data_IF_973016782449
#
_entry.id   IF_973016782449
#
_cell.length_a   1.000
_cell.length_b   1.000
_cell.length_c   1.000
_cell.angle_alpha   90.00
_cell.angle_beta   90.00
_cell.angle_gamma   90.00
#
_symmetry.space_group_name_H-M   'P 1'
#
loop_
_entity.id
_entity.type
_entity.pdbx_description
1 polymer ?
#
# COMPACT_ATOMS: atom_id res chain seq x y z
N UNK A 1 -60.62 -34.82 -34.24
CA UNK A 1 -59.62 -34.49 -34.76
C UNK A 1 -58.78 -35.24 -35.88
N UNK A 2 -58.09 -34.82 -37.10
CA UNK A 2 -57.20 -35.50 -37.75
C UNK A 2 -56.56 -36.88 -37.38
N UNK A 3 -56.11 -37.02 -36.23
CA UNK A 3 -55.56 -38.17 -35.19
C UNK A 3 -56.49 -39.25 -35.15
N UNK A 4 -57.57 -38.86 -34.95
CA UNK A 4 -58.56 -39.89 -34.91
C UNK A 4 -59.24 -40.23 -36.05
N UNK A 5 -58.96 -40.07 -36.88
CA UNK A 5 -59.51 -40.21 -38.53
C UNK A 5 -57.92 -41.59 -38.89
N UNK A 6 -56.73 -40.59 -38.66
CA UNK A 6 -55.52 -41.28 -39.17
C UNK A 6 -55.99 -42.70 -38.44
N UNK A 7 -55.91 -42.88 -37.31
CA UNK A 7 -56.06 -44.01 -36.30
C UNK A 7 -57.32 -45.25 -36.83
N UNK A 8 -58.26 -44.70 -37.09
CA UNK A 8 -59.49 -45.35 -37.92
C UNK A 8 -59.05 -46.23 -38.88
N UNK A 9 -58.49 -45.20 -40.05
CA UNK A 9 -57.64 -46.09 -41.09
C UNK A 9 -56.59 -46.66 -40.69
N UNK A 10 -56.14 -46.72 -39.92
CA UNK A 10 -54.88 -47.79 -39.59
C UNK A 10 -53.73 -47.34 -40.20
N UNK A 11 -53.83 -45.94 -40.44
CA UNK A 11 -52.75 -45.20 -41.28
C UNK A 11 -51.29 -44.63 -40.32
N UNK A 12 -51.48 -44.94 -38.84
CA UNK A 12 -50.19 -44.48 -37.72
C UNK A 12 -49.15 -46.13 -37.68
N UNK A 13 -48.05 -45.72 -37.23
CA UNK A 13 -47.36 -46.91 -37.11
C UNK A 13 -46.81 -46.14 -35.57
N UNK A 14 -46.78 -45.69 -35.03
CA UNK A 14 -46.45 -45.10 -34.11
C UNK A 14 -46.35 -43.78 -33.37
N UNK A 15 -47.15 -43.86 -32.22
CA UNK A 15 -46.65 -42.19 -31.70
C UNK A 15 -46.15 -41.77 -30.46
N UNK A 16 -45.13 -40.85 -30.27
CA UNK A 16 -43.78 -40.71 -29.62
C UNK A 16 -44.16 -39.27 -28.58
N UNK A 17 -44.69 -39.53 -27.30
CA UNK A 17 -45.04 -38.41 -26.41
C UNK A 17 -43.33 -37.56 -26.02
N UNK A 18 -43.37 -36.64 -26.86
CA UNK A 18 -42.09 -35.92 -25.97
C UNK A 18 -42.25 -34.81 -24.85
N UNK A 19 -41.54 -35.57 -23.93
CA UNK A 19 -41.46 -34.36 -22.51
C UNK A 19 -42.69 -34.58 -22.08
N UNK A 20 -43.63 -35.39 -22.55
CA UNK A 20 -44.98 -34.75 -22.13
C UNK A 20 -45.65 -34.01 -22.43
N UNK A 21 -44.97 -32.79 -23.44
CA UNK A 21 -46.05 -31.82 -24.23
C UNK A 21 -47.11 -31.56 -25.20
N UNK A 22 -45.87 -32.91 -26.30
CA UNK A 22 -45.76 -33.03 -27.77
C UNK A 22 -46.13 -34.84 -28.08
N UNK A 23 -47.06 -34.34 -28.65
CA UNK A 23 -47.08 -35.86 -29.74
C UNK A 23 -46.58 -36.17 -30.74
N UNK A 24 -45.89 -36.45 -30.70
CA UNK A 24 -45.36 -37.04 -32.08
C UNK A 24 -45.76 -38.23 -32.86
N UNK A 25 -46.64 -37.97 -34.02
CA UNK A 25 -46.85 -38.99 -35.06
C UNK A 25 -46.57 -39.68 -36.48
N UNK A 26 -45.93 -40.49 -35.93
CA UNK A 26 -45.01 -41.32 -37.71
C UNK A 26 -46.58 -42.23 -38.41
N UNK A 27 -46.34 -42.54 -39.41
CA UNK A 27 -47.84 -42.67 -40.46
C UNK A 27 -47.03 -44.45 -40.88
N UNK A 28 -47.48 -45.03 -41.23
CA UNK A 28 -47.37 -46.19 -41.61
C UNK A 28 -47.22 -45.75 -43.55
N UNK A 29 -46.48 -46.83 -44.01
CA UNK A 29 -46.53 -47.09 -45.86
C UNK A 29 -47.55 -46.51 -46.56
N UNK A 30 -48.76 -46.72 -45.99
CA UNK A 30 -50.20 -47.16 -46.43
C UNK A 30 -50.57 -45.30 -46.42
N UNK A 31 -49.95 -44.87 -45.43
CA UNK A 31 -51.12 -43.74 -44.62
C UNK A 31 -50.15 -42.79 -45.36
N UNK A 32 -48.67 -42.99 -45.44
CA UNK A 32 -47.08 -41.80 -46.31
C UNK A 32 -48.08 -42.06 -47.55
N UNK A 33 -48.38 -42.68 -48.53
CA UNK A 33 -48.34 -43.24 -49.98
C UNK A 33 -50.33 -42.28 -49.95
N UNK A 34 -50.82 -42.39 -49.01
CA UNK A 34 -52.05 -41.29 -49.23
C UNK A 34 -52.04 -40.14 -48.89
N UNK A 35 -51.00 -39.24 -47.89
CA UNK A 35 -51.18 -38.18 -47.38
C UNK A 35 -50.13 -37.58 -48.31
N UNK A 36 -49.12 -37.77 -48.43
CA UNK A 36 -47.52 -37.52 -48.65
C UNK A 36 -47.35 -38.25 -50.09
N UNK A 37 -48.24 -38.17 -51.12
CA UNK A 37 -48.26 -39.31 -52.47
C UNK A 37 -46.89 -38.28 -53.46
N UNK A 38 -45.71 -36.85 -53.29
CA UNK A 38 -44.84 -36.82 -53.80
C UNK A 38 -43.65 -36.82 -52.73
N UNK A 39 -43.88 -36.99 -51.89
CA UNK A 39 -42.28 -37.35 -51.29
C UNK A 39 -41.65 -38.31 -51.34
N UNK A 40 -40.32 -38.76 -52.28
CA UNK A 40 -39.60 -39.65 -51.94
C UNK A 40 -38.90 -40.55 -50.53
N UNK A 41 -39.57 -41.70 -50.63
CA UNK A 41 -38.93 -42.23 -49.25
C UNK A 41 -37.87 -42.48 -48.96
N UNK A 42 -36.54 -42.15 -48.26
CA UNK A 42 -35.62 -42.46 -47.81
C UNK A 42 -35.10 -41.79 -46.23
N UNK A 43 -36.28 -41.04 -45.86
CA UNK A 43 -36.29 -40.61 -44.70
C UNK A 43 -37.26 -40.78 -43.72
N UNK A 44 -38.63 -40.93 -44.03
CA UNK A 44 -39.71 -41.08 -43.31
C UNK A 44 -39.99 -41.44 -41.70
N UNK A 45 -39.22 -42.62 -41.72
CA UNK A 45 -39.28 -43.35 -40.16
C UNK A 45 -38.55 -42.76 -39.41
N UNK A 46 -37.32 -41.47 -39.47
CA UNK A 46 -36.63 -40.70 -38.30
C UNK A 46 -37.31 -39.36 -38.49
N UNK A 47 -38.47 -38.50 -38.78
CA UNK A 47 -39.16 -37.63 -38.65
C UNK A 47 -40.21 -37.84 -38.72
N UNK A 48 -40.99 -37.02 -37.76
CA UNK A 48 -42.58 -37.41 -37.01
C UNK A 48 -43.02 -36.48 -38.15
N UNK A 49 -44.62 -37.32 -38.68
CA UNK A 49 -45.54 -37.07 -40.24
C UNK A 49 -46.65 -35.70 -39.62
N UNK A 50 -46.70 -35.64 -38.18
CA UNK A 50 -47.85 -34.35 -37.56
C UNK A 50 -47.23 -34.66 -36.20
N UNK A 51 -47.02 -33.39 -35.70
CA UNK A 51 -46.59 -33.12 -34.29
C UNK A 51 -48.11 -32.73 -33.81
N UNK A 52 -48.36 -33.11 -32.41
CA UNK A 52 -49.55 -32.59 -32.30
C UNK A 52 -49.16 -31.97 -30.18
N UNK A 53 -49.36 -30.86 -29.86
CA UNK A 53 -49.41 -30.42 -28.61
C UNK A 53 -50.60 -30.61 -27.51
N UNK A 54 -50.01 -31.44 -26.52
CA UNK A 54 -51.54 -32.27 -25.85
C UNK A 54 -51.13 -31.55 -24.61
N UNK A 55 -52.44 -31.10 -23.85
CA UNK A 55 -52.70 -30.77 -22.33
C UNK A 55 -52.36 -31.36 -20.86
N UNK A 56 -52.34 -32.32 -21.27
CA UNK A 56 -52.29 -33.38 -20.23
C UNK A 56 -52.22 -35.06 -20.89
N UNK A 57 -51.35 -35.45 -20.18
CA UNK A 57 -51.03 -36.53 -21.09
C UNK A 57 -51.84 -38.24 -20.82
N UNK A 58 -52.39 -38.05 -19.28
CA UNK A 58 -53.64 -38.67 -19.12
C UNK A 58 -54.75 -38.24 -20.18
N UNK A 59 -55.02 -37.61 -20.46
CA UNK A 59 -56.08 -37.42 -21.21
C UNK A 59 -55.97 -37.39 -22.73
N UNK A 60 -55.13 -36.99 -23.14
CA UNK A 60 -54.23 -38.05 -24.10
C UNK A 60 -54.49 -39.31 -24.45
N UNK A 61 -54.01 -39.78 -23.76
CA UNK A 61 -54.39 -41.82 -23.16
C UNK A 61 -55.87 -42.25 -23.62
N UNK A 62 -56.41 -41.69 -22.59
CA UNK A 62 -57.83 -41.97 -22.27
C UNK A 62 -58.69 -41.48 -24.02
N UNK A 63 -57.98 -40.22 -24.40
CA UNK A 63 -58.86 -39.96 -25.96
C UNK A 63 -58.32 -40.89 -27.18
N UNK A 64 -56.85 -41.77 -26.65
CA UNK A 64 -56.66 -42.50 -27.68
C UNK A 64 -57.15 -43.76 -27.52
N UNK A 65 -56.95 -44.60 -26.09
CA UNK A 65 -58.12 -45.73 -26.01
C UNK A 65 -59.42 -45.86 -26.56
N UNK A 66 -60.14 -44.73 -26.38
CA UNK A 66 -61.52 -44.11 -26.78
C UNK A 66 -61.83 -44.23 -28.15
N UNK A 67 -60.48 -43.69 -28.68
CA UNK A 67 -60.54 -43.86 -30.47
C UNK A 67 -59.93 -45.51 -30.50
N UNK A 68 -59.69 -45.72 -30.23
CA UNK A 68 -59.19 -47.57 -30.59
C UNK A 68 -59.87 -48.41 -30.37
N UNK A 69 -60.86 -48.24 -29.63
CA UNK A 69 -62.24 -49.23 -28.60
C UNK A 69 -62.48 -50.40 -29.95
N UNK A 70 -62.59 -51.56 -29.54
CA UNK A 70 -62.38 -52.33 -30.52
C UNK A 70 -61.41 -53.00 -31.96
N UNK A 71 -59.78 -52.17 -31.76
CA UNK A 71 -58.57 -52.79 -32.43
C UNK A 71 -58.13 -53.93 -32.13
N UNK A 72 -57.75 -54.74 -32.74
CA UNK A 72 -56.73 -56.09 -32.47
C UNK A 72 -55.72 -55.46 -31.98
N UNK A 73 -54.99 -54.62 -32.23
CA UNK A 73 -54.02 -54.21 -32.17
C UNK A 73 -54.01 -52.38 -32.20
N UNK A 74 -53.75 -52.40 -30.61
CA UNK A 74 -54.04 -50.88 -30.26
C UNK A 74 -52.28 -50.45 -30.06
N UNK A 75 -52.30 -49.19 -30.61
CA UNK A 75 -51.04 -48.50 -30.62
C UNK A 75 -51.32 -47.39 -28.91
N UNK A 76 -50.12 -47.74 -28.26
CA UNK A 76 -49.79 -47.28 -27.51
C UNK A 76 -48.46 -46.31 -27.48
N UNK A 77 -48.70 -44.85 -27.07
CA UNK A 77 -47.58 -43.76 -27.07
C UNK A 77 -46.53 -44.55 -26.04
N UNK A 78 -44.85 -44.09 -27.30
CA UNK A 78 -43.94 -44.30 -26.09
C UNK A 78 -43.20 -42.95 -25.73
N UNK A 79 -43.25 -43.06 -24.49
CA UNK A 79 -42.42 -42.07 -23.47
C UNK A 79 -41.30 -41.33 -23.95
N UNK A 80 -40.79 -40.75 -24.72
CA UNK A 80 -38.94 -39.96 -25.14
C UNK A 80 -39.06 -38.62 -24.32
N UNK A 81 -37.94 -38.71 -23.55
CA UNK A 81 -37.12 -37.77 -22.97
C UNK A 81 -36.05 -37.48 -23.88
N UNK A 82 -36.45 -36.14 -24.34
CA UNK A 82 -35.37 -34.93 -25.41
C UNK A 82 -35.07 -34.30 -24.48
N UNK A 83 -33.49 -33.99 -24.12
CA UNK A 83 -32.55 -33.68 -23.32
C UNK A 83 -32.40 -32.19 -24.40
N UNK A 84 -32.71 -31.43 -23.67
CA UNK A 84 -31.46 -29.57 -24.86
C UNK A 84 -30.89 -29.41 -23.77
N UNK A 85 -29.69 -29.97 -24.13
CA UNK A 85 -28.17 -30.08 -24.35
C UNK A 85 -27.85 -28.61 -24.36
N UNK A 86 -28.54 -27.54 -25.47
CA UNK A 86 -28.43 -26.34 -25.60
C UNK A 86 -28.46 -25.23 -24.33
N UNK A 87 -29.82 -25.77 -24.04
CA UNK A 87 -30.11 -24.54 -22.89
C UNK A 87 -29.97 -24.35 -21.62
N UNK A 88 -28.97 -26.11 -21.55
CA UNK A 88 -28.41 -26.48 -20.05
C UNK A 88 -27.15 -25.56 -19.94
N UNK A 89 -26.18 -26.22 -21.41
CA UNK A 89 -24.85 -25.47 -21.18
C UNK A 89 -24.80 -23.88 -21.22
N UNK A 90 -25.60 -23.40 -22.27
CA UNK A 90 -26.30 -21.99 -22.05
C UNK A 90 -26.15 -21.37 -20.27
N UNK A 91 -27.15 -22.12 -19.26
CA UNK A 91 -27.59 -21.85 -18.04
C UNK A 91 -26.56 -21.74 -17.35
N UNK A 92 -25.41 -23.16 -17.43
CA UNK A 92 -24.34 -22.89 -16.49
C UNK A 92 -23.34 -22.10 -16.95
N UNK A 93 -23.05 -21.65 -18.35
CA UNK A 93 -22.06 -21.12 -18.77
C UNK A 93 -22.25 -19.28 -18.98
N UNK A 94 -23.36 -18.70 -19.14
CA UNK A 94 -23.74 -17.62 -18.69
C UNK A 94 -23.44 -16.93 -17.81
N UNK A 95 -23.88 -17.19 -16.21
CA UNK A 95 -23.10 -17.00 -15.46
C UNK A 95 -22.12 -16.74 -15.02
N UNK A 96 -21.37 -17.59 -15.93
CA UNK A 96 -19.65 -17.78 -15.54
C UNK A 96 -18.90 -16.62 -16.89
N UNK A 97 -19.21 -16.45 -17.62
CA UNK A 97 -18.73 -15.55 -18.69
C UNK A 97 -19.41 -14.34 -18.53
N UNK A 98 -20.33 -14.18 -17.38
CA UNK A 98 -20.78 -12.76 -16.94
C UNK A 98 -20.06 -12.20 -15.58
N UNK A 99 -19.58 -13.20 -14.65
CA UNK A 99 -18.59 -13.20 -13.90
C UNK A 99 -17.26 -12.70 -14.01
N UNK A 100 -16.74 -13.22 -14.92
CA UNK A 100 -15.68 -13.38 -15.94
C UNK A 100 -15.33 -12.10 -16.25
N UNK A 101 -16.48 -11.58 -17.40
CA UNK A 101 -16.71 -10.30 -18.04
C UNK A 101 -16.59 -9.00 -16.84
N UNK A 102 -17.10 -9.28 -15.79
CA UNK A 102 -16.89 -8.27 -14.96
C UNK A 102 -16.11 -8.25 -14.23
N UNK A 103 -15.17 -9.00 -13.97
CA UNK A 103 -14.41 -8.80 -13.24
C UNK A 103 -12.86 -8.62 -14.50
N UNK A 104 -13.30 -8.66 -15.82
CA UNK A 104 -12.54 -8.02 -16.50
C UNK A 104 -12.92 -6.62 -16.61
N UNK A 105 -14.11 -5.90 -17.21
CA UNK A 105 -14.45 -4.81 -16.56
C UNK A 105 -13.66 -4.44 -15.42
N UNK A 106 -13.79 -4.91 -14.29
CA UNK A 106 -13.68 -3.99 -13.32
C UNK A 106 -11.86 -4.01 -13.41
N UNK A 107 -11.28 -4.99 -14.33
CA UNK A 107 -9.63 -5.17 -14.27
C UNK A 107 -8.99 -4.10 -15.38
N UNK A 108 -10.30 -4.13 -16.45
CA UNK A 108 -10.00 -2.88 -17.14
C UNK A 108 -10.41 -1.54 -16.65
N UNK A 109 -10.93 -1.00 -15.76
CA UNK A 109 -11.60 -0.01 -15.24
C UNK A 109 -10.46 0.37 -14.37
N UNK A 110 -9.62 -0.01 -13.46
CA UNK A 110 -8.90 -0.40 -12.69
C UNK A 110 -7.14 0.56 -13.47
N UNK A 111 -7.55 -0.01 -14.29
CA UNK A 111 -5.67 0.06 -15.50
C UNK A 111 -6.41 1.21 -16.51
N UNK A 112 -7.14 2.26 -16.16
CA UNK A 112 -7.39 2.99 -17.35
C UNK A 112 -7.56 4.17 -16.61
N UNK A 113 -8.10 4.35 -15.39
CA UNK A 113 -7.71 5.94 -14.74
C UNK A 113 -6.44 5.57 -13.90
N UNK A 114 -5.69 4.51 -13.78
CA UNK A 114 -3.99 4.95 -13.34
C UNK A 114 -3.25 4.68 -14.33
N UNK A 115 -1.96 5.69 -14.57
CA UNK A 115 -0.80 5.37 -15.60
C UNK A 115 0.01 4.36 -14.43
N UNK A 116 0.48 3.45 -15.51
CA UNK A 116 1.33 2.64 -15.08
C UNK A 116 1.68 2.34 -13.59
N UNK A 117 0.56 1.17 -13.02
CA UNK A 117 1.29 1.28 -11.61
C UNK A 117 0.36 0.63 -10.84
N UNK A 118 -1.27 0.67 -11.07
CA UNK A 118 -2.03 0.48 -10.51
C UNK A 118 -2.23 -1.07 -9.34
N UNK A 119 -1.37 -1.79 -10.17
CA UNK A 119 -1.63 -3.04 -9.25
C UNK A 119 -1.27 -3.54 -8.12
N UNK A 120 -0.39 -2.45 -7.51
CA UNK A 120 0.67 -2.69 -6.43
C UNK A 120 0.13 -2.26 -5.11
N UNK A 121 -0.80 -1.47 -4.88
CA UNK A 121 -1.38 -0.62 -3.41
C UNK A 121 -1.78 -1.90 -2.42
N UNK A 122 -1.63 -3.11 -2.27
CA UNK A 122 -2.74 -3.76 -1.77
C UNK A 122 -1.18 -4.93 -1.16
N UNK A 123 -0.36 -4.86 -1.97
CA UNK A 123 1.25 -5.15 -1.57
C UNK A 123 1.92 -4.02 -1.06
N UNK A 124 1.61 -3.11 -0.79
CA UNK A 124 2.59 -1.87 -0.42
C UNK A 124 2.37 -1.79 1.16
N UNK A 125 1.35 -2.10 1.69
CA UNK A 125 0.91 -1.84 2.86
C UNK A 125 2.24 -1.65 3.92
N UNK A 126 3.05 -2.80 3.92
CA UNK A 126 4.51 -3.23 4.72
C UNK A 126 5.65 -2.15 3.93
N UNK A 127 5.74 -1.90 2.83
CA UNK A 127 6.96 -1.10 2.24
C UNK A 127 7.07 0.13 3.15
N UNK A 128 8.40 0.72 3.84
CA UNK A 128 8.97 1.64 3.98
C UNK A 128 8.70 2.81 3.28
N UNK A 129 7.82 4.00 4.18
CA UNK A 129 7.72 5.55 3.43
C UNK A 129 8.96 6.04 3.75
N UNK A 130 10.06 5.34 3.61
CA UNK A 130 11.43 6.51 3.99
C UNK A 130 11.87 7.20 2.74
N UNK A 131 11.88 8.39 2.95
CA UNK A 131 12.04 9.81 2.32
C UNK A 131 13.64 9.37 1.74
N UNK A 132 13.67 8.81 0.99
CA UNK A 132 15.73 8.39 0.16
C UNK A 132 16.35 9.93 -0.44
N UNK A 133 16.64 10.72 0.54
CA UNK A 133 17.76 11.99 -0.23
C UNK A 133 18.82 10.76 -1.13
N UNK A 134 18.88 10.55 -2.01
CA UNK A 134 19.83 10.57 -2.95
C UNK A 134 20.85 11.79 -3.58
N UNK A 135 22.30 11.38 -3.29
CA UNK A 135 23.27 12.93 -3.49
C UNK A 135 22.87 12.88 -5.06
N UNK A 136 22.82 12.37 -5.77
CA UNK A 136 22.13 12.71 -7.41
C UNK A 136 21.09 14.08 -7.13
N UNK A 137 20.07 14.44 -6.63
CA UNK A 137 18.70 15.03 -7.16
C UNK A 137 18.91 16.01 -5.92
N UNK A 138 19.34 16.23 -4.87
CA UNK A 138 18.86 16.99 -3.22
C UNK A 138 19.72 18.01 -2.91
N UNK A 139 19.63 18.80 -2.67
CA UNK A 139 20.44 20.19 -2.07
C UNK A 139 21.15 19.77 -1.08
N UNK A 140 22.38 19.43 -1.22
CA UNK A 140 23.68 18.90 -0.59
C UNK A 140 23.87 19.87 0.73
N UNK A 141 22.82 19.52 2.04
CA UNK A 141 23.35 20.15 3.61
C UNK A 141 24.32 19.30 3.48
N UNK A 142 25.27 20.52 4.09
CA UNK A 142 26.97 20.53 4.75
C UNK A 142 26.83 21.26 6.11
N UNK A 143 27.66 20.72 6.95
CA UNK A 143 28.44 21.33 7.70
C UNK A 143 28.53 22.90 7.88
N UNK A 144 28.51 23.40 7.24
CA UNK A 144 28.77 24.98 6.47
C UNK A 144 27.14 25.24 6.58
N UNK A 145 26.17 24.64 6.36
CA UNK A 145 24.60 25.15 6.52
C UNK A 145 24.22 24.85 8.22
N UNK A 146 24.95 24.69 8.92
CA UNK A 146 24.51 24.00 10.67
C UNK A 146 25.57 25.38 11.32
N UNK A 147 24.63 26.64 11.28
CA UNK A 147 25.32 27.46 12.05
C UNK A 147 25.07 26.80 13.60
N UNK A 148 26.32 27.24 14.76
CA UNK A 148 26.25 26.81 16.36
C UNK A 148 26.42 25.13 16.13
N UNK A 149 26.45 24.65 17.30
CA UNK A 149 26.37 23.11 17.57
C UNK A 149 28.00 22.49 17.19
N UNK A 150 28.68 23.49 17.84
CA UNK A 150 30.48 23.12 17.94
C UNK A 150 30.54 21.81 18.26
N UNK A 151 30.60 21.46 19.42
CA UNK A 151 30.53 20.60 19.98
C UNK A 151 29.62 19.17 19.70
N UNK A 152 28.73 19.09 19.42
CA UNK A 152 27.94 18.35 18.68
C UNK A 152 28.79 17.93 17.53
N UNK A 153 29.27 18.96 16.61
CA UNK A 153 29.60 19.27 15.03
C UNK A 153 30.89 18.10 15.29
N UNK A 154 31.90 18.17 16.25
CA UNK A 154 33.30 17.72 16.58
C UNK A 154 32.95 16.13 16.84
N UNK A 155 31.96 15.89 17.24
CA UNK A 155 31.51 14.32 17.95
C UNK A 155 30.74 13.96 16.66
N UNK A 156 30.09 14.45 15.73
CA UNK A 156 29.54 13.48 15.03
C UNK A 156 30.91 13.47 13.14
N UNK A 157 31.83 14.44 13.03
CA UNK A 157 33.08 14.37 12.30
C UNK A 157 33.67 12.73 12.40
N UNK A 158 33.42 12.03 13.47
CA UNK A 158 34.24 11.04 14.02
C UNK A 158 33.04 9.74 13.03
N UNK A 159 32.11 10.01 12.95
CA UNK A 159 30.81 9.34 12.16
C UNK A 159 30.89 9.30 10.59
N UNK A 160 31.01 10.69 10.21
CA UNK A 160 31.71 11.12 8.61
C UNK A 160 32.80 10.32 8.53
N UNK A 161 33.37 10.39 9.71
CA UNK A 161 35.31 9.69 8.94
C UNK A 161 35.52 8.27 8.92
N UNK A 162 34.41 7.52 9.64
CA UNK A 162 34.06 6.49 9.70
C UNK A 162 33.20 5.49 8.01
N UNK A 163 32.64 6.71 7.83
CA UNK A 163 31.98 5.95 6.65
C UNK A 163 32.59 6.41 5.59
N UNK A 164 33.53 7.77 5.53
CA UNK A 164 34.38 7.48 4.34
C UNK A 164 35.61 6.83 4.74
N UNK A 165 36.10 6.14 5.55
CA UNK A 165 37.09 5.72 5.45
C UNK A 165 37.79 4.57 6.39
N UNK A 166 35.94 3.81 6.26
CA UNK A 166 36.26 2.32 7.28
C UNK A 166 37.18 1.76 7.60
N UNK A 167 38.30 1.32 6.46
CA UNK A 167 39.16 0.47 6.75
C UNK A 167 40.02 1.03 7.82
N UNK A 168 40.07 2.21 8.00
CA UNK A 168 41.34 3.01 9.24
C UNK A 168 40.94 2.72 10.31
N UNK A 169 39.63 1.95 11.11
CA UNK A 169 39.60 1.65 11.79
C UNK A 169 39.58 -0.25 11.99
N UNK A 170 39.23 -0.32 11.42
CA UNK A 170 38.88 -2.38 11.48
C UNK A 170 40.21 -2.69 11.28
N UNK A 171 41.30 -1.87 10.72
CA UNK A 171 42.88 -2.45 10.58
C UNK A 171 43.53 -2.67 12.08
N UNK A 172 43.01 -1.70 13.10
CA UNK A 172 43.45 -1.57 14.29
C UNK A 172 42.38 -2.51 15.45
N UNK A 173 41.43 -3.51 14.80
CA UNK A 173 40.29 -3.71 15.62
C UNK A 173 39.08 -3.11 16.32
N UNK A 174 39.55 -1.75 15.62
CA UNK A 174 38.68 -0.56 15.97
C UNK A 174 36.61 -1.10 15.85
N UNK A 175 35.91 -1.26 16.61
CA UNK A 175 34.75 -1.46 16.16
C UNK A 175 33.72 0.13 16.36
N UNK A 176 33.39 -0.12 14.61
CA UNK A 176 32.43 0.87 14.58
C UNK A 176 30.99 0.95 14.93
N UNK A 177 30.68 1.91 15.79
CA UNK A 177 29.28 2.66 16.43
C UNK A 177 28.16 1.91 15.32
N UNK A 178 27.14 1.07 15.73
CA UNK A 178 26.29 1.23 14.92
C UNK A 178 24.86 2.21 15.49
N UNK A 179 25.18 3.15 16.13
CA UNK A 179 23.92 3.80 16.30
C UNK A 179 24.62 5.15 17.03
N UNK A 180 23.84 5.84 16.93
CA UNK A 180 24.34 7.20 17.55
C UNK A 180 22.58 7.96 17.94
N UNK A 181 22.80 8.75 18.97
CA UNK A 181 21.22 9.19 19.18
C UNK A 181 21.53 10.54 19.71
N UNK A 182 21.27 11.35 19.13
CA UNK A 182 20.86 12.76 19.21
C UNK A 182 19.63 13.02 19.97
N UNK A 183 20.48 13.50 21.33
CA UNK A 183 19.75 13.96 22.66
C UNK A 183 19.58 15.80 22.74
N UNK A 184 18.30 16.45 22.68
CA UNK A 184 18.54 17.56 23.04
C UNK A 184 16.86 18.42 22.66
N UNK A 185 16.29 19.29 23.53
CA UNK A 185 15.48 20.41 23.22
C UNK A 185 15.12 20.04 21.65
N UNK A 186 13.74 20.20 21.56
CA UNK A 186 13.23 20.69 19.97
C UNK A 186 13.49 21.83 19.78
N UNK A 187 13.89 21.86 17.87
CA UNK A 187 14.23 23.42 17.48
C UNK A 187 15.49 23.44 17.73
N UNK A 188 16.31 22.88 18.22
CA UNK A 188 17.88 22.76 18.78
C UNK A 188 18.32 22.44 16.84
N UNK A 189 17.96 21.74 16.33
CA UNK A 189 18.71 21.42 14.47
C UNK A 189 19.22 20.11 14.22
N UNK A 190 18.83 19.18 15.64
CA UNK A 190 19.17 17.61 15.48
C UNK A 190 19.04 17.03 13.61
N UNK A 191 17.70 17.14 13.14
CA UNK A 191 17.50 16.54 12.29
C UNK A 191 18.75 17.31 11.01
N UNK A 192 18.45 18.56 10.88
CA UNK A 192 19.59 18.93 10.10
C UNK A 192 21.07 18.60 10.29
N UNK A 193 21.44 18.82 11.59
CA UNK A 193 22.78 18.05 11.65
C UNK A 193 22.81 16.44 10.94
N UNK A 194 21.91 15.95 11.46
CA UNK A 194 21.81 14.54 10.56
C UNK A 194 21.83 14.07 9.36
N UNK A 195 21.14 15.46 8.49
CA UNK A 195 21.19 15.30 7.36
C UNK A 195 22.56 16.24 6.85
N UNK A 196 23.55 16.89 7.53
CA UNK A 196 24.62 17.52 7.15
C UNK A 196 25.56 16.40 7.42
N UNK A 197 25.69 15.61 8.05
CA UNK A 197 26.76 14.27 8.44
C UNK A 197 26.42 13.50 6.85
N UNK A 198 25.47 13.15 6.61
CA UNK A 198 25.27 12.45 5.26
C UNK A 198 25.69 13.21 4.34
N UNK A 199 25.32 14.43 4.06
CA UNK A 199 26.00 15.43 2.65
C UNK A 199 27.05 15.09 2.92
N UNK A 200 27.99 15.87 4.34
CA UNK A 200 29.57 15.64 4.27
C UNK A 200 30.18 14.31 4.16
N UNK A 201 29.62 13.38 4.35
CA UNK A 201 30.29 11.91 4.26
C UNK A 201 29.46 11.54 2.65
N UNK A 202 28.78 12.13 1.90
CA UNK A 202 28.34 11.99 0.46
C UNK A 202 27.54 10.83 0.54
N UNK A 203 26.73 9.80 1.36
CA UNK A 203 25.92 8.83 1.43
C UNK A 203 24.76 8.84 1.19
N UNK A 204 24.27 8.08 0.61
CA UNK A 204 22.48 7.90 0.58
C UNK A 204 22.33 8.09 2.27
N UNK A 205 20.98 9.08 2.31
CA UNK A 205 20.22 9.05 3.74
C UNK A 205 18.87 8.53 3.56
N UNK A 206 18.13 7.90 4.29
CA UNK A 206 17.05 7.59 4.82
C UNK A 206 16.42 8.24 5.90
N UNK A 207 15.69 8.83 5.43
CA UNK A 207 14.82 9.62 6.56
C UNK A 207 13.40 8.78 6.76
N UNK A 208 13.00 8.34 8.09
CA UNK A 208 12.03 8.45 8.69
C UNK A 208 11.65 9.12 10.16
N UNK A 209 10.20 9.12 10.56
CA UNK A 209 9.62 9.39 11.57
C UNK A 209 9.69 8.40 12.08
N UNK A 210 9.66 8.32 13.72
CA UNK A 210 9.44 7.27 14.67
C UNK A 210 8.17 6.70 14.21
N UNK A 211 7.09 7.72 14.59
CA UNK A 211 5.23 7.89 13.92
C UNK A 211 5.18 7.13 13.01
N UNK A 212 5.84 6.90 12.13
CA UNK A 212 5.57 6.55 10.84
C UNK A 212 5.53 4.87 10.87
N UNK A 213 6.48 4.37 11.85
CA UNK A 213 6.55 2.78 12.49
C UNK A 213 4.79 2.54 13.32
N UNK A 214 3.88 3.70 13.56
CA UNK A 214 2.89 3.07 14.44
C UNK A 214 1.88 3.34 13.57
N UNK A 215 1.77 1.85 13.23
CA UNK A 215 -0.01 1.69 12.80
C UNK A 215 -0.95 0.96 13.55
N UNK A 216 -2.09 0.89 13.10
CA UNK A 216 -2.77 0.24 14.15
C UNK A 216 -3.20 -1.16 13.58
N UNK A 217 -2.48 -1.51 12.26
CA UNK A 217 -2.18 -3.22 11.68
C UNK A 217 -1.17 -4.12 12.60
N UNK A 218 -0.95 -5.01 13.28
CA UNK A 218 -0.24 -5.74 13.65
C UNK A 218 0.75 -6.21 12.34
N UNK A 219 1.92 -5.89 12.66
CA UNK A 219 3.19 -6.13 12.09
C UNK A 219 3.44 -5.61 10.78
N UNK A 220 2.92 -4.36 10.74
CA UNK A 220 2.84 -3.47 9.23
C UNK A 220 4.15 -2.97 9.93
N UNK A 221 4.32 -2.17 11.34
CA UNK A 221 5.58 -1.42 11.38
C UNK A 221 6.89 -1.73 11.47
N UNK A 222 6.66 -3.35 11.61
CA UNK A 222 8.00 -4.29 11.96
C UNK A 222 7.99 -4.56 10.61
N UNK A 223 7.24 -5.01 9.46
CA UNK A 223 7.85 -5.13 8.30
C UNK A 223 8.32 -3.60 7.62
N UNK A 224 7.85 -2.49 7.94
CA UNK A 224 8.96 -0.94 7.54
C UNK A 224 10.28 -1.35 7.70
N UNK A 225 10.25 -1.44 9.16
CA UNK A 225 11.88 -1.68 9.86
C UNK A 225 12.56 -2.45 8.78
N UNK A 226 11.99 -3.74 8.59
CA UNK A 226 12.91 -5.08 7.53
C UNK A 226 13.32 -4.18 6.42
N UNK A 227 11.91 -4.04 5.94
CA UNK A 227 12.67 -3.23 4.46
C UNK A 227 13.14 -1.97 4.33
N UNK A 228 13.62 -0.86 5.58
CA UNK A 228 13.78 -0.02 5.22
C UNK A 228 15.51 -0.22 5.76
N UNK A 229 16.20 -0.92 6.87
CA UNK A 229 17.10 -1.96 7.10
C UNK A 229 17.66 -2.80 5.85
N UNK A 230 17.17 -3.52 4.91
CA UNK A 230 16.78 -3.74 3.49
C UNK A 230 17.86 -2.80 2.51
N UNK A 231 16.60 -2.25 2.07
CA UNK A 231 17.33 -0.91 1.18
C UNK A 231 18.95 -0.12 1.69
N UNK A 232 18.53 0.32 3.17
CA UNK A 232 19.64 0.55 3.51
C UNK A 232 21.11 -0.29 3.38
N UNK A 233 20.87 -1.61 3.53
CA UNK A 233 22.18 -2.41 3.33
C UNK A 233 22.49 -2.93 1.98
N UNK A 234 21.21 -2.55 1.16
CA UNK A 234 21.68 -2.82 -0.95
C UNK A 234 22.74 -1.46 -1.08
N UNK A 235 22.35 -0.36 -0.12
CA UNK A 235 22.43 0.97 -0.91
C UNK A 235 23.99 1.28 -0.14
N UNK A 236 24.58 0.75 0.48
CA UNK A 236 25.56 0.59 1.89
C UNK A 236 26.88 0.83 0.77
N UNK A 237 27.87 2.10 1.77
CA UNK A 237 27.65 3.07 2.52
C UNK A 237 26.56 3.91 2.73
N UNK A 238 25.83 3.91 4.35
CA UNK A 238 24.47 4.70 4.08
C UNK A 238 24.14 5.19 5.48
N UNK A 239 23.81 6.56 5.67
CA UNK A 239 22.79 6.36 7.06
C UNK A 239 21.10 6.85 6.77
N UNK A 240 21.03 5.72 7.65
CA UNK A 240 19.16 5.62 8.42
C UNK A 240 19.27 6.65 9.59
N UNK A 241 18.37 7.66 9.23
CA UNK A 241 17.64 8.58 10.61
C UNK A 241 16.24 8.67 10.80
N UNK A 242 16.70 8.18 12.03
CA UNK A 242 14.98 7.60 12.94
C UNK A 242 15.09 9.17 13.66
N UNK A 243 14.02 9.69 13.19
CA UNK A 243 13.41 11.25 13.88
C UNK A 243 12.28 10.86 15.12
N UNK A 244 12.19 11.66 16.39
CA UNK A 244 11.65 11.19 16.82
C UNK A 244 11.50 9.98 17.53
N UNK A 245 12.60 9.28 17.63
CA UNK A 245 12.46 7.47 18.31
C UNK A 245 11.41 7.37 19.70
N UNK A 246 11.52 7.76 19.85
CA UNK A 246 10.90 7.70 21.08
C UNK A 246 9.05 7.59 21.43
N UNK A 247 8.44 7.86 19.91
CA UNK A 247 7.56 6.80 19.45
C UNK A 247 7.25 5.71 19.46
N UNK A 248 8.23 5.27 19.01
CA UNK A 248 8.60 3.44 19.24
C UNK A 248 8.91 2.91 20.29
N UNK A 249 10.29 3.80 20.91
CA UNK A 249 11.27 3.67 21.54
C UNK A 249 11.08 3.44 23.01
N UNK A 250 9.38 4.08 23.56
CA UNK A 250 9.62 4.29 24.99
C UNK A 250 9.61 2.85 25.64
N UNK A 251 9.90 3.25 26.95
CA UNK A 251 10.09 2.21 28.17
C UNK A 251 8.16 1.65 28.55
N UNK A 252 8.18 0.16 28.34
CA UNK A 252 6.77 -0.55 29.04
C UNK A 252 6.42 -0.30 30.21
N UNK A 253 5.43 0.47 29.77
CA UNK A 253 4.20 1.20 30.72
C UNK A 253 3.76 -0.48 31.66
N UNK A 254 3.53 -0.01 32.83
CA UNK A 254 3.39 -1.43 33.95
C UNK A 254 1.28 -1.75 33.66
N UNK A 255 0.89 -0.77 32.54
CA UNK A 255 -0.19 -0.81 32.56
C UNK A 255 -1.28 -1.86 31.42
N UNK A 256 -2.09 -2.54 31.87
CA UNK A 256 -2.49 -3.64 31.17
C UNK A 256 -3.09 -3.42 29.66
N UNK A 257 -3.86 -2.41 29.71
CA UNK A 257 -5.25 -1.86 28.72
C UNK A 257 -4.66 -1.10 28.22
N UNK A 258 -3.92 -1.01 26.71
CA UNK A 258 -4.15 -0.59 25.96
C UNK A 258 -3.87 -1.57 24.56
N UNK A 259 -4.51 -2.37 23.33
CA UNK A 259 -4.28 -2.68 22.18
C UNK A 259 -3.18 -2.24 21.33
N UNK A 260 -3.10 -0.63 21.56
CA UNK A 260 -1.95 -0.32 20.59
C UNK A 260 -0.55 -0.21 21.35
N UNK A 261 0.08 -0.89 22.61
CA UNK A 261 1.49 -1.32 23.02
C UNK A 261 1.99 -2.87 22.82
N UNK A 262 1.12 -3.36 22.04
CA UNK A 262 1.74 -4.99 20.99
C UNK A 262 2.21 -4.28 19.86
N UNK A 263 1.50 -3.44 19.20
CA UNK A 263 2.17 -3.14 17.74
C UNK A 263 3.58 -2.37 17.93
N UNK A 264 3.41 -1.64 18.83
CA UNK A 264 4.42 -0.25 19.07
C UNK A 264 5.87 -1.64 20.00
N UNK A 265 5.47 -2.82 20.65
CA UNK A 265 6.68 -3.48 21.15
C UNK A 265 6.94 -4.17 20.03
N UNK A 266 6.51 -5.23 18.98
CA UNK A 266 6.77 -5.54 17.74
C UNK A 266 7.89 -4.99 16.98
N UNK A 267 7.29 -3.56 17.11
CA UNK A 267 7.97 -2.95 15.92
C UNK A 267 9.31 -2.47 16.56
N UNK A 268 9.30 -2.10 17.75
CA UNK A 268 10.79 -1.96 18.47
C UNK A 268 11.33 -3.24 18.47
N UNK A 269 10.71 -4.40 18.78
CA UNK A 269 11.56 -5.79 18.77
C UNK A 269 12.30 -5.80 17.47
N UNK A 270 11.48 -5.43 16.48
CA UNK A 270 12.03 -5.61 15.23
C UNK A 270 13.10 -4.75 14.87
N UNK A 271 13.22 -3.49 15.03
CA UNK A 271 13.99 -2.86 15.17
C UNK A 271 15.78 -3.11 16.27
N UNK A 272 15.48 -3.53 17.37
CA UNK A 272 16.42 -4.27 18.20
C UNK A 272 16.85 -5.50 17.24
N UNK A 273 16.48 -6.18 16.55
CA UNK A 273 16.61 -7.51 16.00
C UNK A 273 17.35 -7.60 14.59
N UNK A 274 17.55 -5.79 14.15
CA UNK A 274 17.67 -5.44 12.89
C UNK A 274 19.22 -4.83 13.30
N UNK A 275 19.10 -3.93 14.42
CA UNK A 275 20.19 -3.36 14.75
C UNK A 275 21.44 -4.47 15.20
N UNK A 276 20.97 -5.30 16.02
CA UNK A 276 21.80 -6.83 16.33
C UNK A 276 22.44 -7.54 15.18
N UNK A 277 21.38 -8.02 14.02
CA UNK A 277 21.67 -8.43 13.06
C UNK A 277 22.59 -7.67 12.06
N UNK A 278 22.97 -6.39 12.13
CA UNK A 278 24.44 -5.75 11.44
C UNK A 278 25.41 -6.15 11.89
N UNK A 279 26.16 -6.55 11.16
CA UNK A 279 27.98 -7.03 10.83
C UNK A 279 28.55 -5.33 11.61
N UNK A 280 29.56 -5.63 12.38
CA UNK A 280 30.23 -4.02 12.58
C UNK A 280 30.59 -3.52 11.43
N UNK A 281 30.90 -4.05 10.42
CA UNK A 281 31.47 -3.23 8.89
C UNK A 281 30.24 -3.39 7.74
N UNK A 282 29.33 -3.57 8.11
CA UNK A 282 27.67 -3.10 7.24
C UNK A 282 27.85 -2.22 6.28
N UNK A 283 28.98 -0.78 7.19
CA UNK A 283 28.89 0.53 6.25
C UNK A 283 27.59 1.08 6.57
N UNK A 284 26.26 0.62 7.30
CA UNK A 284 25.25 1.16 7.75
C UNK A 284 25.27 1.85 9.46
N UNK A 285 24.90 3.37 9.02
CA UNK A 285 25.27 3.72 10.91
C UNK A 285 23.54 4.32 10.83
N UNK A 286 23.03 3.89 12.09
CA UNK A 286 22.17 4.55 12.32
C UNK A 286 21.77 5.84 13.00
N UNK A 287 21.32 6.85 12.94
CA UNK A 287 21.40 8.38 13.64
C UNK A 287 19.58 8.20 14.46
N UNK A 288 19.91 8.47 15.52
CA UNK A 288 18.63 8.71 16.08
C UNK A 288 18.11 10.23 16.60
N UNK A 289 16.88 10.78 16.66
CA UNK A 289 16.65 12.14 17.34
C UNK A 289 15.83 11.85 18.44
N UNK A 290 15.97 12.46 19.84
CA UNK A 290 14.63 12.25 20.59
C UNK A 290 14.67 13.29 21.43
N UNK A 291 13.46 14.55 21.73
CA UNK A 291 13.29 15.40 22.45
C UNK A 291 13.69 14.75 23.89
N UNK A 292 13.28 12.99 23.99
CA UNK A 292 13.21 12.70 25.78
C UNK A 292 13.85 11.23 25.60
N UNK A 293 15.10 11.54 26.23
CA UNK A 293 15.98 10.50 26.53
C UNK A 293 15.49 9.78 27.21
N UNK A 294 14.89 10.24 28.85
CA UNK A 294 14.89 9.63 29.72
C UNK A 294 13.33 8.58 29.86
N UNK A 295 12.82 8.64 28.53
CA UNK A 295 11.45 7.79 28.74
C UNK A 295 11.97 6.74 27.74
N UNK A 296 13.15 6.86 26.84
CA UNK A 296 13.17 5.38 25.90
C UNK A 296 13.63 4.18 26.80
N UNK A 297 13.25 3.04 26.26
CA UNK A 297 14.21 1.63 26.71
C UNK A 297 15.44 1.60 27.09
N UNK A 298 15.89 1.33 27.71
CA UNK A 298 17.43 0.71 28.11
C UNK A 298 18.09 -0.27 27.11
N UNK A 299 17.36 -0.92 26.69
CA UNK A 299 17.43 -2.25 25.35
C UNK A 299 17.91 -0.96 24.38
N UNK A 300 17.56 -0.02 23.92
CA UNK A 300 18.10 0.79 23.11
C UNK A 300 19.76 0.95 22.89
N UNK A 301 19.61 1.94 24.51
CA UNK A 301 21.26 2.22 25.03
C UNK A 301 22.16 1.70 25.13
N UNK A 302 21.60 -0.09 24.89
CA UNK A 302 23.34 -0.93 25.12
C UNK A 302 23.87 -1.24 24.25
N UNK A 303 25.35 -1.38 24.75
CA UNK A 303 26.46 -1.45 23.41
C UNK A 303 26.11 -1.91 22.06
N UNK A 304 25.97 -1.86 20.79
CA UNK A 304 26.25 -2.26 19.51
C UNK A 304 24.80 -2.14 19.40
N UNK A 305 24.01 -1.03 19.84
CA UNK A 305 22.84 -0.81 19.63
C UNK A 305 23.22 1.33 19.42
N UNK A 306 22.04 2.13 20.28
CA UNK A 306 22.53 3.40 20.80
C UNK A 306 23.58 3.87 21.80
N UNK A 307 25.14 3.11 21.11
CA UNK A 307 26.17 3.33 22.44
C UNK A 307 26.71 4.60 22.52
N UNK A 308 26.10 5.74 21.41
CA UNK A 308 26.90 6.50 21.79
C UNK A 308 25.54 7.88 21.40
N UNK A 309 25.53 8.72 22.49
CA UNK A 309 24.61 10.08 22.54
C UNK A 309 25.60 10.82 22.30
N UNK A 310 24.73 12.31 21.33
CA UNK A 310 25.56 13.17 21.08
C UNK A 310 24.31 14.23 21.68
N UNK A 311 25.03 15.10 22.73
CA UNK A 311 24.21 15.96 23.27
C UNK A 311 23.73 17.43 22.50
N UNK A 312 22.67 17.94 21.91
CA UNK A 312 22.44 18.98 21.00
C UNK A 312 21.56 19.91 21.92
N UNK A 313 22.07 21.01 22.64
CA UNK A 313 21.55 21.42 23.74
C UNK A 313 21.32 23.04 22.89
N UNK A 314 20.55 23.62 23.82
CA UNK A 314 20.16 25.05 23.32
C UNK A 314 21.64 26.10 23.05
N UNK A 315 21.31 26.99 21.67
CA UNK A 315 22.39 27.24 21.20
C UNK A 315 22.93 28.51 22.89
N UNK A 316 24.25 28.77 22.94
CA UNK A 316 24.82 29.67 23.89
C UNK A 316 24.26 31.45 22.93
N UNK A 317 25.33 32.33 23.06
CA UNK A 317 24.95 33.50 23.08
C UNK A 317 25.72 33.98 21.85
N UNK A 318 26.90 33.34 21.12
CA UNK A 318 27.68 33.07 20.03
C UNK A 318 26.94 32.60 18.90
N UNK A 319 26.92 31.45 19.10
CA UNK A 319 26.13 30.12 18.51
C UNK A 319 24.48 31.01 17.80
N UNK A 320 23.91 31.72 19.01
CA UNK A 320 22.87 32.46 18.54
C UNK A 320 22.95 33.53 17.85
N UNK A 321 24.07 34.31 17.07
CA UNK A 321 24.54 35.06 16.31
C UNK A 321 25.00 34.59 15.36
N UNK A 322 25.48 33.40 15.03
CA UNK A 322 25.29 32.47 13.73
C UNK A 322 24.17 32.14 13.22
N UNK A 323 23.57 31.68 14.08
CA UNK A 323 21.81 31.18 13.66
C UNK A 323 20.98 32.06 13.01
N UNK A 324 21.32 33.28 13.96
CA UNK A 324 20.58 34.67 13.41
C UNK A 324 21.46 35.47 11.98
N UNK A 325 23.16 35.09 11.63
CA UNK A 325 23.56 35.06 10.37
C UNK A 325 22.69 34.69 9.41
N UNK A 326 22.38 33.42 9.63
CA UNK A 326 21.72 32.45 8.65
C UNK A 326 20.40 32.47 7.93
N UNK A 327 19.90 33.27 8.92
CA UNK A 327 18.14 33.23 8.75
C UNK A 327 17.75 34.77 8.47
N UNK A 328 18.89 35.52 8.43
CA UNK A 328 18.69 36.91 8.23
C UNK A 328 19.21 36.91 6.26
N UNK A 329 19.74 36.25 5.87
CA UNK A 329 20.74 35.94 4.77
C UNK A 329 19.39 36.04 3.51
N UNK A 330 18.62 35.89 3.87
CA UNK A 330 17.34 36.46 2.79
C UNK A 330 16.64 37.57 3.28
N UNK A 331 16.54 38.41 3.98
CA UNK A 331 15.95 39.28 4.30
C UNK A 331 16.50 40.74 4.09
N UNK A 332 15.34 42.08 3.97
CA UNK A 332 16.35 43.35 3.46
C UNK A 332 16.05 43.69 5.36
N UNK A 333 17.04 44.14 5.33
CA UNK A 333 17.86 44.92 6.90
C UNK A 333 17.89 46.50 6.49
N UNK A 334 17.60 46.88 7.60
CA UNK A 334 18.04 48.42 7.60
C UNK A 334 19.35 48.58 7.91
N UNK A 335 20.56 49.50 7.74
CA UNK A 335 21.71 49.66 7.92
C UNK A 335 22.25 50.09 9.68
N UNK A 336 21.38 49.93 10.45
CA UNK A 336 21.40 50.32 11.99
C UNK A 336 21.02 49.14 12.60
N UNK A 337 21.63 47.94 11.74
CA UNK A 337 20.89 46.01 12.24
C UNK A 337 22.21 45.93 13.43
N UNK A 338 21.77 45.30 14.17
CA UNK A 338 22.69 44.96 15.67
C UNK A 338 22.22 43.42 15.98
N UNK A 339 23.30 43.33 15.65
CA UNK A 339 23.15 41.38 15.29
C UNK A 339 22.94 40.99 17.16
N UNK A 340 23.84 41.27 17.44
CA UNK A 340 24.47 41.02 19.15
C UNK A 340 23.25 41.33 19.93
N UNK A 341 22.43 42.56 19.76
CA UNK A 341 21.48 42.86 20.69
C UNK A 341 20.24 42.02 20.18
N UNK A 342 20.07 41.17 19.09
CA UNK A 342 19.27 40.52 19.21
C UNK A 342 19.78 39.01 19.60
N UNK A 343 21.06 38.28 19.57
CA UNK A 343 21.35 37.02 20.50
C UNK A 343 21.30 37.57 21.94
N UNK A 344 21.58 39.09 22.09
CA UNK A 344 21.61 39.27 24.11
C UNK A 344 20.26 39.26 24.65
N UNK A 345 18.96 39.10 23.15
CA UNK A 345 17.45 39.14 24.14
C UNK A 345 16.84 38.11 23.30
N UNK A 346 17.83 37.36 23.61
CA UNK A 346 17.01 36.05 23.11
C UNK A 346 17.67 34.91 23.73
N UNK A 347 17.79 34.74 25.20
CA UNK A 347 18.30 33.79 26.18
C UNK A 347 17.21 32.63 25.90
N UNK A 348 18.20 31.67 25.95
CA UNK A 348 16.99 30.32 25.77
C UNK A 348 16.64 29.78 24.43
N UNK A 349 16.96 30.61 23.52
CA UNK A 349 15.68 29.96 22.00
C UNK A 349 16.59 29.28 21.05
N UNK A 350 15.66 28.46 20.76
CA UNK A 350 16.47 27.35 20.00
C UNK A 350 16.67 28.01 18.42
N UNK A 351 17.23 27.51 17.99
CA UNK A 351 17.10 27.86 16.30
C UNK A 351 15.66 27.99 15.86
N UNK A 352 15.31 26.76 15.86
CA UNK A 352 13.54 27.42 15.39
C UNK A 352 13.14 28.21 16.31
N UNK A 353 13.35 28.87 17.39
CA UNK A 353 12.49 29.96 17.73
C UNK A 353 12.82 31.41 17.32
N UNK A 354 14.45 31.09 16.63
CA UNK A 354 15.45 32.28 16.31
C UNK A 354 14.82 32.39 14.46
N UNK A 355 14.64 31.38 13.96
CA UNK A 355 14.12 31.33 12.50
C UNK A 355 12.63 32.00 12.53
N UNK A 356 11.54 31.57 14.02
CA UNK A 356 10.52 32.41 13.78
C UNK A 356 10.43 33.69 13.74
N UNK A 357 11.31 34.50 14.61
CA UNK A 357 11.43 35.79 15.48
C UNK A 357 11.83 36.39 13.76
N UNK A 358 12.66 35.96 13.34
CA UNK A 358 13.07 36.37 12.01
C UNK A 358 12.17 36.93 10.50
N UNK A 359 10.56 35.79 10.83
CA UNK A 359 10.48 35.24 9.82
C UNK A 359 8.69 36.41 10.58
N UNK A 360 8.32 36.50 11.33
CA UNK A 360 7.50 37.22 12.31
C UNK A 360 8.21 38.63 11.94
N UNK A 361 9.04 39.22 12.36
CA UNK A 361 9.72 40.66 12.03
C UNK A 361 9.43 40.86 10.54
N UNK A 362 9.52 40.46 9.51
CA UNK A 362 9.52 40.64 8.29
C UNK A 362 8.01 40.64 7.96
N UNK A 363 7.19 39.87 8.87
CA UNK A 363 5.82 40.08 8.63
C UNK A 363 5.42 40.96 9.15
N UNK A 364 5.43 41.46 10.47
CA UNK A 364 5.08 43.02 11.03
C UNK A 364 5.84 44.22 10.18
N UNK A 365 7.12 44.35 9.70
CA UNK A 365 7.33 45.05 8.58
C UNK A 365 6.45 45.19 7.27
N UNK A 366 6.25 44.10 6.98
CA UNK A 366 5.07 44.00 5.96
C UNK A 366 3.69 44.76 6.27
N UNK A 367 3.26 44.20 7.16
CA UNK A 367 1.82 45.07 8.00
C UNK A 367 2.32 46.43 7.72
N UNK A 368 3.34 47.29 8.41
CA UNK A 368 3.91 48.42 8.38
C UNK A 368 3.84 48.80 7.29
N UNK A 369 3.77 48.01 5.96
CA UNK A 369 4.59 49.00 4.51
C UNK A 369 5.94 49.36 4.73
N UNK A 370 6.59 48.97 5.73
CA UNK A 370 8.28 49.40 5.57
C UNK A 370 8.62 48.08 4.21
N UNK A 371 9.73 49.18 3.77
CA UNK A 371 10.77 48.33 3.06
C UNK A 371 11.77 47.44 3.29
N UNK A 372 12.12 47.79 4.51
CA UNK A 372 13.13 47.68 5.26
C UNK A 372 12.67 46.55 6.79
N UNK A 373 13.52 46.16 7.06
CA UNK A 373 13.14 45.61 8.15
C UNK A 373 14.23 46.21 9.43
N UNK A 374 13.62 46.84 10.65
CA UNK A 374 14.24 47.10 11.78
C UNK A 374 14.39 46.71 12.91
N UNK A 375 14.98 47.23 14.01
CA UNK A 375 15.26 46.96 15.31
C UNK A 375 13.78 46.49 16.41
N UNK A 376 12.94 47.43 15.90
CA UNK A 376 11.35 47.90 16.02
C UNK A 376 10.78 46.62 15.75
N UNK A 377 10.82 45.83 14.52
CA UNK A 377 10.28 45.35 14.03
C UNK A 377 10.13 43.63 14.60
N UNK A 378 11.64 43.10 14.83
CA UNK A 378 12.07 42.27 16.06
C UNK A 378 11.85 42.53 17.24
N UNK A 379 11.69 43.45 18.25
CA UNK A 379 11.15 43.40 18.99
C UNK A 379 9.31 43.07 19.58
N UNK A 380 8.87 43.02 18.66
CA UNK A 380 7.52 43.50 17.72
C UNK A 380 7.02 42.04 17.61
N UNK A 381 7.83 41.26 17.09
CA UNK A 381 7.84 39.65 16.67
C UNK A 381 8.44 39.00 17.67
#
# INVERSE_FOLDING_TARGET
GKLITLLRDKDVEKIDLVNGEIAEIYLNEKGLHKYFPNEKSNNFNQIPNYTLRIGSVERFEQDLETAQEGFENPIYPHVVKRHNWGTEIISWILPIVLIFGFWFLIIRMMGRNGGAGGGGNVFNIGKSQAKLYDNASDVKVTFKDVAGLEEAKEEVVEVVDFLKNPKKYTRLGGKIPKGVLLVGPPGTGKTLLAKSVAGEANVPFFSISGSDFVEMFVGVGASRVRDLFKQAKEKSPSIIFIDEIDAIGRARSKSPMSGGNDERESTLNQLLTEMDGFGSNSGVIILAATNRADILDKALMRAGRFDRQIHVELPDLKEREEIFTVHLRGLKLAEDFDLEFLAKHTPGFSGADIANVCNEAALTAARHDKKLIDKQDFLDA
#
